data_IF_303268969681
#
_entry.id   IF_303268969681
#
_cell.length_a   1.000
_cell.length_b   1.000
_cell.length_c   1.000
_cell.angle_alpha   90.00
_cell.angle_beta   90.00
_cell.angle_gamma   90.00
#
_symmetry.space_group_name_H-M   'P 1'
#
loop_
_entity.id
_entity.type
_entity.pdbx_description
1 polymer ?
#
# COMPACT_ATOMS: atom_id res chain seq x y z
N UNK A 1 6.34 -27.89 -28.50
CA UNK A 1 6.49 -27.84 -27.25
C UNK A 1 7.72 -26.80 -26.78
N UNK A 2 8.11 -25.46 -26.97
CA UNK A 2 8.94 -25.56 -27.18
C UNK A 2 9.60 -24.75 -25.32
N UNK A 3 10.03 -24.86 -24.76
CA UNK A 3 10.54 -24.26 -23.01
C UNK A 3 11.10 -23.40 -23.36
N UNK A 4 10.58 -22.01 -23.19
CA UNK A 4 10.81 -21.03 -22.94
C UNK A 4 11.15 -20.94 -21.63
N UNK A 5 12.72 -20.90 -21.22
CA UNK A 5 13.07 -21.05 -19.50
C UNK A 5 13.52 -19.38 -19.97
N UNK A 6 12.57 -18.83 -18.92
CA UNK A 6 13.05 -17.14 -18.51
C UNK A 6 14.62 -17.27 -18.25
N UNK A 7 15.26 -15.84 -19.08
CA UNK A 7 16.41 -15.60 -19.01
C UNK A 7 16.45 -14.40 -18.07
N UNK A 8 16.27 -14.93 -16.91
CA UNK A 8 16.75 -13.61 -16.01
C UNK A 8 17.96 -12.90 -15.87
N UNK A 9 18.58 -11.80 -16.55
CA UNK A 9 20.04 -11.38 -16.69
C UNK A 9 20.94 -11.62 -15.13
N UNK A 10 20.09 -11.17 -13.97
CA UNK A 10 20.63 -11.32 -12.63
C UNK A 10 19.47 -11.93 -11.52
N UNK A 11 19.92 -12.63 -10.71
CA UNK A 11 19.07 -13.11 -9.00
C UNK A 11 18.56 -11.59 -8.96
N UNK A 12 19.17 -10.22 -8.76
CA UNK A 12 18.23 -9.06 -8.38
C UNK A 12 17.09 -8.69 -9.44
N UNK A 13 17.35 -8.97 -10.68
CA UNK A 13 16.22 -8.36 -11.56
C UNK A 13 15.31 -9.64 -11.69
N UNK A 14 15.24 -10.57 -10.87
CA UNK A 14 14.14 -11.60 -11.14
C UNK A 14 13.45 -11.43 -9.31
N UNK A 15 14.37 -10.92 -8.73
CA UNK A 15 13.86 -10.83 -7.30
C UNK A 15 13.10 -8.83 -7.91
N UNK A 16 13.29 -8.37 -8.64
CA UNK A 16 12.94 -7.03 -8.87
C UNK A 16 11.63 -7.29 -9.27
N UNK A 17 11.35 -8.46 -10.19
CA UNK A 17 10.31 -8.71 -11.17
C UNK A 17 9.38 -9.12 -10.23
N UNK A 18 9.36 -10.31 -9.41
CA UNK A 18 8.99 -10.89 -8.13
C UNK A 18 7.97 -10.08 -7.13
N UNK A 19 8.93 -9.41 -6.72
CA UNK A 19 8.12 -7.84 -6.00
C UNK A 19 7.44 -7.44 -6.22
N UNK A 20 7.24 -7.17 -8.09
CA UNK A 20 6.61 -6.06 -8.70
C UNK A 20 5.29 -6.94 -9.25
N UNK A 21 5.36 -8.12 -9.53
CA UNK A 21 4.44 -9.25 -9.65
C UNK A 21 3.54 -8.96 -8.48
N UNK A 22 3.93 -9.54 -7.26
CA UNK A 22 3.22 -9.61 -5.92
C UNK A 22 2.50 -8.08 -5.87
N UNK A 23 3.12 -6.88 -6.15
CA UNK A 23 2.23 -5.84 -5.94
C UNK A 23 0.89 -5.58 -6.91
N UNK A 24 1.46 -6.19 -7.78
CA UNK A 24 0.27 -5.95 -8.75
C UNK A 24 -0.86 -6.97 -8.21
N UNK A 25 -0.61 -8.08 -8.13
CA UNK A 25 -1.94 -8.71 -7.44
C UNK A 25 -2.49 -8.64 -6.01
N UNK A 26 -1.45 -8.36 -5.33
CA UNK A 26 -2.06 -7.52 -4.38
C UNK A 26 -2.82 -6.61 -4.53
N UNK A 27 -3.03 -5.49 -5.52
CA UNK A 27 -3.63 -4.22 -5.59
C UNK A 27 -4.80 -4.68 -6.66
N UNK A 28 -4.90 -6.22 -7.26
CA UNK A 28 -5.69 -6.39 -8.00
C UNK A 28 -6.97 -6.88 -7.28
N UNK A 29 -6.46 -7.59 -6.06
CA UNK A 29 -7.44 -8.10 -5.25
C UNK A 29 -8.20 -7.26 -3.88
N UNK A 30 -7.33 -5.77 -4.08
CA UNK A 30 -7.67 -4.56 -2.96
C UNK A 30 -8.94 -4.08 -4.09
N UNK A 31 -8.26 -3.35 -5.33
CA UNK A 31 -9.49 -3.30 -6.27
C UNK A 31 -10.74 -4.17 -6.45
N UNK A 32 -10.67 -5.18 -6.33
CA UNK A 32 -11.93 -5.94 -6.47
C UNK A 32 -12.74 -6.24 -4.92
N UNK A 33 -11.74 -6.10 -3.73
CA UNK A 33 -12.83 -6.07 -2.52
C UNK A 33 -13.37 -4.71 -1.99
N UNK A 34 -12.52 -3.55 -2.51
CA UNK A 34 -13.02 -2.08 -2.39
C UNK A 34 -14.19 -1.77 -3.52
N UNK A 35 -14.54 -2.84 -4.94
CA UNK A 35 -15.48 -2.60 -6.04
C UNK A 35 -17.13 -3.27 -5.18
N UNK A 36 -16.64 -4.03 -4.30
CA UNK A 36 -18.12 -4.48 -3.91
C UNK A 36 -19.37 -3.82 -2.96
N UNK A 37 -18.69 -2.35 -2.88
CA UNK A 37 -19.23 -1.22 -2.05
C UNK A 37 -18.74 -0.11 -1.60
N UNK A 38 -19.47 1.05 -0.55
CA UNK A 38 -18.77 1.78 -0.18
C UNK A 38 -17.16 1.86 0.43
N UNK A 39 -16.52 2.50 -0.26
CA UNK A 39 -14.88 2.47 -0.37
C UNK A 39 -14.58 3.36 0.70
N UNK A 40 -14.48 3.51 2.09
CA UNK A 40 -13.70 3.82 2.93
C UNK A 40 -11.86 4.67 3.44
N UNK A 41 -11.72 5.03 3.39
CA UNK A 41 -10.64 5.36 4.18
C UNK A 41 -9.85 4.20 5.33
N UNK A 42 -10.93 4.06 6.34
CA UNK A 42 -10.56 3.00 7.09
C UNK A 42 -10.34 1.42 6.69
N UNK A 43 -11.69 1.33 5.47
CA UNK A 43 -11.76 -0.05 5.33
C UNK A 43 -10.87 -0.09 4.27
N UNK A 44 -10.40 0.40 3.37
CA UNK A 44 -9.29 0.53 2.48
C UNK A 44 -8.16 0.02 3.07
N UNK A 45 -7.32 0.58 4.19
CA UNK A 45 -6.12 0.15 5.45
C UNK A 45 -6.13 -0.93 5.42
N UNK A 46 -7.56 -1.29 6.45
CA UNK A 46 -7.72 -2.93 6.49
C UNK A 46 -7.80 -4.00 5.43
N UNK A 47 -8.38 -3.47 4.17
CA UNK A 47 -8.35 -4.50 3.13
C UNK A 47 -6.35 -4.91 2.65
N UNK A 48 -6.19 -3.39 2.43
CA UNK A 48 -4.30 -3.32 2.78
C UNK A 48 -3.57 -4.27 3.06
N UNK A 49 -3.78 -4.31 4.60
CA UNK A 49 -3.84 -4.65 6.01
C UNK A 49 -3.69 -5.97 5.78
N UNK A 50 -5.49 -6.57 5.00
CA UNK A 50 -5.40 -8.21 5.52
C UNK A 50 -4.52 -8.69 4.07
N UNK A 51 -4.03 -7.94 3.00
CA UNK A 51 -3.77 -8.45 1.78
C UNK A 51 -1.72 -8.10 2.40
N UNK A 52 -1.60 -7.13 2.54
CA UNK A 52 0.08 -7.81 2.88
C UNK A 52 0.01 -8.37 4.13
N UNK A 53 -0.38 -8.99 5.07
CA UNK A 53 -0.53 -10.24 5.80
C UNK A 53 -0.11 -11.63 5.01
N UNK A 54 -0.95 -11.88 4.08
CA UNK A 54 -1.04 -13.01 2.87
C UNK A 54 0.40 -13.19 2.01
N UNK A 55 1.06 -11.89 2.39
CA UNK A 55 2.18 -11.75 0.91
C UNK A 55 3.47 -11.38 2.10
N UNK A 56 3.70 -12.13 2.93
CA UNK A 56 5.15 -11.89 3.49
C UNK A 56 6.68 -11.24 2.57
N UNK A 57 6.92 -11.50 1.58
CA UNK A 57 7.66 -11.15 1.24
C UNK A 57 7.41 -9.75 0.71
N UNK A 58 5.95 -9.46 0.14
CA UNK A 58 5.63 -7.43 -0.38
C UNK A 58 5.68 -7.21 1.27
N UNK A 59 5.30 -7.71 1.85
CA UNK A 59 5.20 -6.98 3.67
C UNK A 59 7.01 -7.05 3.99
N UNK A 60 7.50 -7.48 3.73
CA UNK A 60 9.05 -7.18 4.14
C UNK A 60 9.82 -6.28 3.46
N UNK A 61 9.69 -6.39 2.10
CA UNK A 61 10.29 -5.65 1.05
C UNK A 61 9.80 -3.96 1.55
N UNK A 62 8.03 -4.00 1.74
CA UNK A 62 7.47 -2.69 1.98
C UNK A 62 7.79 -2.09 3.17
N UNK A 63 8.12 -2.74 4.17
CA UNK A 63 8.22 -2.21 5.36
C UNK A 63 9.72 -2.32 6.04
N UNK A 64 10.70 -2.77 5.32
CA UNK A 64 12.34 -2.30 5.06
C UNK A 64 12.55 -3.34 5.96
N UNK A 65 11.99 -4.88 6.09
CA UNK A 65 12.80 -5.75 6.60
C UNK A 65 14.36 -5.91 6.16
N UNK A 66 15.38 -5.50 6.83
CA UNK A 66 17.10 -5.43 6.51
C UNK A 66 17.38 -6.34 6.34
N UNK A 67 17.21 -7.69 6.77
CA UNK A 67 17.19 -8.89 6.51
C UNK A 67 16.93 -10.02 5.68
N UNK A 68 15.70 -9.64 5.18
CA UNK A 68 15.41 -9.88 4.21
C UNK A 68 15.63 -9.40 2.88
N UNK A 69 16.27 -8.21 2.36
CA UNK A 69 16.22 -7.82 1.52
C UNK A 69 17.87 -7.31 1.47
N UNK A 70 19.16 -7.58 2.46
CA UNK A 70 20.28 -7.59 1.91
C UNK A 70 21.04 -6.19 0.91
N UNK A 71 21.63 -6.42 0.22
CA UNK A 71 22.36 -5.42 -0.66
C UNK A 71 21.40 -4.99 -2.03
N UNK A 72 20.44 -5.66 -1.71
CA UNK A 72 19.17 -5.45 -3.24
C UNK A 72 18.45 -4.01 -2.77
N UNK A 73 18.34 -3.40 -1.45
CA UNK A 73 17.74 -2.26 -0.99
C UNK A 73 18.16 -1.34 -1.08
N UNK A 74 19.73 -1.10 -1.22
CA UNK A 74 20.62 0.02 -1.60
C UNK A 74 20.40 0.91 -3.29
N UNK A 75 20.19 -0.03 -4.22
CA UNK A 75 19.76 -0.03 -5.52
C UNK A 75 18.77 0.45 -5.74
N UNK A 76 17.82 0.44 -4.78
CA UNK A 76 16.09 0.59 -5.00
C UNK A 76 15.77 2.14 -4.91
N UNK A 77 16.38 3.16 -4.35
CA UNK A 77 15.79 4.71 -3.97
C UNK A 77 16.29 5.01 -5.04
N UNK A 78 15.63 5.00 -6.46
CA UNK A 78 15.72 6.18 -7.45
C UNK A 78 14.44 6.96 -6.68
N UNK A 79 14.42 8.61 -6.69
CA UNK A 79 13.90 9.71 -6.17
C UNK A 79 12.94 9.64 -7.35
N UNK A 80 12.77 9.59 -7.82
CA UNK A 80 12.13 9.93 -9.07
C UNK A 80 10.46 9.25 -8.87
N UNK A 81 10.68 7.92 -8.80
CA UNK A 81 9.51 6.91 -9.00
C UNK A 81 8.79 7.00 -7.61
N UNK A 82 9.48 7.67 -6.61
CA UNK A 82 8.65 7.90 -5.39
C UNK A 82 7.52 9.47 -5.33
N UNK A 83 7.75 9.90 -5.70
CA UNK A 83 7.49 11.66 -6.28
C UNK A 83 6.21 11.45 -6.66
N UNK A 84 5.79 10.67 -7.55
CA UNK A 84 4.47 10.23 -7.96
C UNK A 84 3.07 9.62 -7.51
N UNK A 85 3.80 8.46 -6.79
CA UNK A 85 2.78 8.13 -5.81
C UNK A 85 2.60 8.63 -4.73
N UNK A 86 3.73 9.56 -4.54
CA UNK A 86 3.63 10.39 -3.15
C UNK A 86 2.62 11.74 -3.43
N UNK A 87 2.50 12.26 -4.65
CA UNK A 87 1.73 13.17 -5.43
C UNK A 87 0.29 12.71 -5.66
N UNK A 88 -0.19 11.25 -5.89
CA UNK A 88 -0.82 11.05 -5.65
C UNK A 88 -1.55 10.05 -4.45
N UNK A 89 -0.67 10.03 -3.17
CA UNK A 89 -1.35 10.13 -2.16
C UNK A 89 -2.09 11.88 -1.45
N UNK A 90 -0.85 12.48 -1.73
CA UNK A 90 -1.24 13.34 -1.14
C UNK A 90 -2.68 14.15 -1.51
N UNK A 91 -2.91 13.75 -3.24
CA UNK A 91 -4.55 13.88 -3.98
C UNK A 91 -5.20 13.12 -3.33
N UNK A 92 -5.60 12.31 -2.84
CA UNK A 92 -6.06 11.53 -2.19
C UNK A 92 -6.26 11.93 -0.30
N UNK A 93 -5.40 12.30 0.03
CA UNK A 93 -5.79 12.73 1.45
C UNK A 93 -6.80 14.13 1.01
N UNK A 94 -6.48 15.31 0.18
CA UNK A 94 -6.94 16.75 -0.24
C UNK A 94 -8.38 16.24 -0.13
N UNK A 95 -8.88 14.95 -1.15
CA UNK A 95 -10.30 14.65 -1.26
C UNK A 95 -10.96 14.14 -0.11
N UNK A 96 -10.40 13.22 0.61
CA UNK A 96 -10.62 12.83 1.72
C UNK A 96 -11.05 14.08 2.93
N UNK A 97 -10.11 15.15 2.87
CA UNK A 97 -10.46 16.37 3.72
C UNK A 97 -11.44 17.35 3.54
N UNK A 98 -11.93 17.45 2.25
CA UNK A 98 -12.93 18.67 1.38
C UNK A 98 -13.96 17.43 1.32
N UNK A 99 -13.96 16.40 1.55
CA UNK A 99 -15.12 15.85 1.79
C UNK A 99 -15.55 15.32 3.32
N UNK A 100 -15.00 15.58 4.33
CA UNK A 100 -15.18 15.57 5.75
C UNK A 100 -14.77 13.95 5.94
N UNK A 101 -13.99 13.31 5.35
CA UNK A 101 -13.68 11.70 5.97
C UNK A 101 -12.57 11.95 6.99
N UNK A 102 -11.53 13.35 7.13
CA UNK A 102 -10.59 13.41 8.36
C UNK A 102 -10.89 14.60 9.03
N UNK A 103 -10.74 14.55 10.05
CA UNK A 103 -10.25 15.84 10.76
C UNK A 103 -9.38 16.97 10.12
N UNK A 104 -9.99 18.36 10.34
CA UNK A 104 -9.23 19.11 9.77
C UNK A 104 -8.07 20.80 10.01
N UNK A 105 -7.73 19.82 11.39
CA UNK A 105 -7.19 20.39 11.89
C UNK A 105 -5.44 20.24 11.73
N UNK A 106 -4.95 19.17 11.20
CA UNK A 106 -3.93 18.82 10.30
C UNK A 106 -3.88 18.89 8.83
N UNK A 107 -2.69 19.63 8.51
CA UNK A 107 -2.14 19.76 7.47
C UNK A 107 -2.45 17.95 6.25
N UNK A 108 -2.43 18.15 5.29
CA UNK A 108 -2.30 17.14 4.64
C UNK A 108 -0.66 16.47 4.61
N UNK A 109 0.22 16.62 4.74
CA UNK A 109 1.48 16.30 5.02
C UNK A 109 1.58 15.70 7.04
N UNK A 110 1.09 16.32 7.58
CA UNK A 110 1.04 15.93 8.94
C UNK A 110 -0.24 14.10 9.19
N UNK A 111 -1.30 14.11 8.23
CA UNK A 111 -1.88 13.34 8.14
C UNK A 111 -1.51 11.86 7.28
N UNK A 112 -0.59 12.52 6.27
CA UNK A 112 0.64 11.04 5.52
C UNK A 112 1.65 10.38 6.34
N UNK A 113 2.00 11.59 7.71
CA UNK A 113 3.31 11.26 8.28
C UNK A 113 2.06 10.34 9.56
N UNK A 114 1.43 10.80 10.19
CA UNK A 114 0.46 9.99 10.96
C UNK A 114 0.43 8.79 10.41
N UNK A 115 -0.66 8.79 9.57
CA UNK A 115 -0.95 7.77 8.76
C UNK A 115 0.09 6.55 8.88
N UNK A 116 1.48 7.15 7.99
CA UNK A 116 2.80 6.55 7.65
C UNK A 116 2.82 5.80 9.39
N UNK A 117 3.12 6.61 10.59
CA UNK A 117 3.80 6.11 11.93
C UNK A 117 2.80 5.28 12.71
N UNK A 118 1.38 5.18 12.31
CA UNK A 118 0.44 3.96 12.80
C UNK A 118 0.58 2.91 12.10
N UNK A 119 0.62 2.60 10.83
CA UNK A 119 0.56 1.49 9.14
C UNK A 119 2.58 0.96 9.62
N UNK A 120 3.14 1.66 10.18
CA UNK A 120 4.53 0.94 10.30
C UNK A 120 4.78 0.48 11.87
N UNK A 121 4.16 1.25 12.78
CA UNK A 121 4.13 0.65 14.14
C UNK A 121 3.38 0.00 14.53
N UNK A 122 2.29 -0.43 13.66
CA UNK A 122 1.41 -1.87 14.01
C UNK A 122 1.86 -2.83 13.33
N UNK A 123 3.02 -2.95 11.89
CA UNK A 123 3.75 -3.99 11.50
C UNK A 123 5.06 -4.37 12.20
N UNK A 124 5.84 -3.18 12.71
CA UNK A 124 7.24 -3.27 13.41
C UNK A 124 7.16 -3.88 14.95
N UNK A 125 6.05 -2.88 15.74
CA UNK A 125 5.98 -3.39 16.73
C UNK A 125 6.03 -4.92 17.10
N UNK A 126 5.05 -5.67 16.59
CA UNK A 126 5.32 -6.98 16.69
C UNK A 126 6.54 -7.53 16.86
N UNK A 127 7.25 -7.35 16.50
CA UNK A 127 9.21 -7.82 15.98
C UNK A 127 9.81 -7.45 17.43
N UNK A 128 9.32 -6.41 17.65
CA UNK A 128 10.30 -5.61 19.20
C UNK A 128 10.04 -6.14 20.04
N UNK A 129 8.45 -6.88 20.92
CA UNK A 129 8.35 -7.43 21.65
C UNK A 129 8.49 -8.43 22.04
N UNK A 130 9.58 -9.45 21.12
CA UNK A 130 9.87 -10.47 21.60
C UNK A 130 8.53 -11.96 21.71
N UNK A 131 7.58 -12.00 20.91
CA UNK A 131 6.92 -12.66 21.01
C UNK A 131 5.45 -12.48 22.22
N UNK A 132 5.69 -11.68 23.48
CA UNK A 132 5.29 -11.58 24.60
C UNK A 132 3.46 -10.97 23.80
N UNK A 133 3.49 -10.00 23.45
CA UNK A 133 2.48 -9.30 22.68
C UNK A 133 1.99 -9.06 21.51
N UNK A 134 2.54 -9.97 20.17
CA UNK A 134 2.15 -10.16 19.03
C UNK A 134 0.60 -10.53 18.85
N UNK A 135 -0.10 -9.67 18.15
CA UNK A 135 -1.45 -9.71 18.08
C UNK A 135 -1.54 -10.97 17.25
N UNK A 136 -2.45 -11.56 17.37
CA UNK A 136 -2.87 -12.71 16.24
C UNK A 136 -3.17 -11.60 14.78
N UNK A 137 -2.36 -12.32 13.54
CA UNK A 137 -2.73 -11.77 12.29
C UNK A 137 -4.29 -11.41 11.94
N UNK A 138 -4.85 -12.31 12.34
CA UNK A 138 -6.44 -11.83 11.81
C UNK A 138 -7.07 -10.73 12.86
N UNK A 139 -6.66 -9.88 13.79
CA UNK A 139 -6.76 -8.63 14.78
C UNK A 139 -6.56 -7.56 14.36
N UNK A 140 -5.11 -7.93 13.64
CA UNK A 140 -4.22 -6.42 13.27
C UNK A 140 -4.84 -5.99 11.71
N UNK A 141 -5.72 -6.03 10.73
CA UNK A 141 -6.34 -5.15 10.39
C UNK A 141 -7.51 -4.37 10.29
N UNK A 142 -8.34 -4.86 11.93
CA UNK A 142 -9.51 -4.12 12.62
C UNK A 142 -8.88 -3.34 13.54
N UNK A 143 -7.68 -3.37 14.33
CA UNK A 143 -7.08 -2.59 15.16
C UNK A 143 -6.39 -1.41 14.06
N UNK A 144 -5.79 -1.46 13.46
CA UNK A 144 -5.03 -0.55 12.40
C UNK A 144 -6.22 0.53 11.90
N UNK A 145 -7.36 -0.29 11.53
CA UNK A 145 -8.61 0.44 10.37
C UNK A 145 -8.92 1.59 11.72
N UNK A 146 -9.54 0.98 13.03
CA UNK A 146 -10.16 1.60 14.21
C UNK A 146 -9.34 2.60 14.67
N UNK A 147 -7.69 2.31 14.82
CA UNK A 147 -6.66 3.32 15.33
C UNK A 147 -6.79 4.78 14.24
N UNK A 148 -6.58 4.54 13.28
CA UNK A 148 -6.38 5.30 12.01
C UNK A 148 -7.83 6.47 11.80
N UNK A 149 -8.98 5.04 12.31
CA UNK A 149 -10.41 5.72 11.95
C UNK A 149 -10.43 7.12 13.29
N UNK A 150 -9.89 6.86 14.83
CA UNK A 150 -9.80 6.96 15.92
C UNK A 150 -8.77 8.39 15.72
N UNK A 151 -7.82 8.52 15.37
CA UNK A 151 -6.85 9.24 15.15
C UNK A 151 -6.88 10.23 14.52
N UNK A 152 -7.53 9.69 12.59
CA UNK A 152 -7.77 10.72 11.47
C UNK A 152 -8.63 10.93 11.10
N UNK A 153 -9.48 10.32 11.35
CA UNK A 153 -11.57 10.38 11.08
C UNK A 153 -11.66 11.63 11.78
N UNK A 154 -12.61 12.17 10.97
CA UNK A 154 -13.37 13.49 11.14
C UNK A 154 -14.78 13.20 12.60
N UNK A 155 -14.80 13.92 13.64
CA UNK A 155 -15.78 13.72 14.63
C UNK A 155 -17.32 13.63 13.89
N UNK A 156 -17.52 14.73 12.61
CA UNK A 156 -18.95 14.27 12.49
C UNK A 156 -18.82 13.23 11.31
N UNK A 157 -20.60 12.97 11.21
CA UNK A 157 -20.81 12.02 10.24
C UNK A 157 -20.61 12.35 8.97
N UNK A 158 -20.11 11.70 7.85
CA UNK A 158 -19.70 12.27 6.69
C UNK A 158 -21.51 11.89 6.18
N UNK A 159 -21.82 12.54 5.07
CA UNK A 159 -22.91 12.84 4.49
C UNK A 159 -22.77 11.91 2.85
N UNK A 160 -24.27 11.63 3.08
CA UNK A 160 -24.38 10.39 1.84
C UNK A 160 -23.60 10.60 0.58
N UNK A 161 -24.14 11.91 -0.20
CA UNK A 161 -23.35 12.50 -1.36
C UNK A 161 -21.68 12.63 -0.83
N UNK A 162 -21.08 13.18 0.34
CA UNK A 162 -19.72 12.81 0.64
C UNK A 162 -19.34 11.61 0.23
N UNK A 163 -20.29 10.67 1.10
CA UNK A 163 -19.59 8.91 1.21
C UNK A 163 -19.61 8.54 -0.08
N UNK A 164 -20.10 8.75 -1.32
CA UNK A 164 -20.15 8.34 -2.61
C UNK A 164 -18.57 9.08 -3.26
N UNK A 165 -18.33 10.63 -2.58
CA UNK A 165 -17.37 11.27 -3.52
C UNK A 165 -15.83 10.57 -2.61
N UNK A 166 -16.26 10.22 -1.16
CA UNK A 166 -15.46 9.59 -0.88
C UNK A 166 -14.92 7.83 -1.18
N UNK A 167 -15.48 7.62 -1.75
CA UNK A 167 -15.45 6.02 -2.55
C UNK A 167 -15.15 6.21 -4.16
N UNK A 168 -15.64 7.15 -4.59
CA UNK A 168 -15.05 7.52 -5.62
C UNK A 168 -13.19 7.81 -5.63
N UNK A 169 -13.07 8.85 -5.19
CA UNK A 169 -12.01 9.08 -4.62
C UNK A 169 -10.39 8.10 -4.30
N UNK A 170 -11.59 7.15 -3.24
CA UNK A 170 -10.46 6.09 -3.14
C UNK A 170 -10.43 5.06 -4.05
N UNK A 171 -11.27 4.78 -5.34
CA UNK A 171 -10.96 3.93 -6.16
C UNK A 171 -10.39 4.36 -7.35
N UNK A 172 -10.21 5.97 -7.91
CA UNK A 172 -9.41 6.68 -8.21
C UNK A 172 -8.12 6.83 -8.13
N UNK A 173 -7.73 6.70 -6.39
CA UNK A 173 -6.57 6.55 -6.31
C UNK A 173 -5.57 4.74 -5.94
N UNK A 174 -6.73 3.81 -5.74
CA UNK A 174 -6.13 2.83 -6.20
C UNK A 174 -5.87 2.44 -7.71
N UNK A 175 -6.85 2.74 -8.78
CA UNK A 175 -5.87 2.55 -10.20
C UNK A 175 -5.14 3.21 -10.66
N UNK A 176 -4.86 4.60 -9.93
CA UNK A 176 -3.79 5.05 -10.16
C UNK A 176 -2.60 4.05 -9.48
N UNK A 177 -2.29 3.67 -8.88
CA UNK A 177 -1.89 2.75 -7.65
C UNK A 177 -1.46 1.65 -8.69
N UNK A 178 -2.66 0.91 -9.09
CA UNK A 178 -2.54 -0.13 -10.27
C UNK A 178 -1.49 -0.27 -11.50
N UNK A 179 -2.12 0.90 -12.04
CA UNK A 179 -1.60 0.86 -13.32
C UNK A 179 0.06 1.37 -12.98
N UNK A 180 0.37 2.48 -12.02
CA UNK A 180 1.80 2.28 -12.09
C UNK A 180 2.50 1.27 -11.88
N UNK A 181 2.28 0.16 -10.81
CA UNK A 181 2.05 -0.97 -10.52
C UNK A 181 2.71 -1.86 -11.44
N UNK A 182 1.70 -2.06 -13.03
CA UNK A 182 1.33 -2.86 -13.66
C UNK A 182 2.47 -1.85 -14.84
N UNK A 183 2.77 -0.86 -14.95
CA UNK A 183 3.84 -0.40 -15.72
C UNK A 183 5.09 -0.50 -15.50
N UNK A 184 5.16 -0.44 -14.04
CA UNK A 184 7.02 -1.02 -13.58
C UNK A 184 7.14 -2.54 -13.50
N UNK A 185 5.65 -3.53 -13.76
CA UNK A 185 6.33 -4.95 -13.92
C UNK A 185 6.20 -4.79 -15.34
N UNK A 186 5.79 -4.32 -16.42
CA UNK A 186 5.86 -4.24 -17.70
C UNK A 186 7.90 -4.10 -18.22
N UNK A 187 8.11 -3.01 -17.12
CA UNK A 187 9.30 -2.54 -17.81
C UNK A 187 10.42 -3.35 -17.33
N UNK A 188 9.92 -3.83 -16.07
CA UNK A 188 11.10 -5.52 -15.95
C UNK A 188 11.01 -6.13 -16.95
N UNK A 189 9.90 -6.60 -17.49
CA UNK A 189 9.98 -7.25 -18.64
C UNK A 189 10.33 -7.26 -19.93
N UNK A 190 9.89 -6.15 -20.17
CA UNK A 190 10.58 -5.76 -21.78
C UNK A 190 11.66 -5.08 -21.65
N UNK A 191 12.47 -4.63 -20.59
CA UNK A 191 14.13 -4.86 -20.49
C UNK A 191 14.77 -6.04 -20.60
N UNK A 192 13.94 -7.27 -20.90
CA UNK A 192 14.45 -8.56 -21.42
C UNK A 192 14.57 -9.11 -22.75
N UNK A 193 14.02 -7.83 -23.66
CA UNK A 193 13.55 -8.43 -24.73
C UNK A 193 14.67 -7.62 -25.85
N UNK A 194 15.47 -6.63 -25.32
CA UNK A 194 16.52 -5.57 -25.97
C UNK A 194 17.74 -6.58 -26.11
N UNK A 195 18.29 -7.47 -25.65
CA UNK A 195 19.62 -8.05 -25.11
C UNK A 195 19.83 -9.45 -26.08
#
# INVERSE_FOLDING_TARGET
>A
MTNSALHWTTREALFVALVRRERVILLTELRDRVGGGPATFPGLLRELTVELIRRPLLRAVLLGDSEVLGRLTRQRRRPETGAELRASLERYVRALLDHGALRQDLSPDEHVNVLAAIFYGFHRVPELTFGAHRFADERLPDLLGDTVHRALGAEQPVSAEDAEAISRATREYLDFAFETAQQKLQHSLGVQGAG
#
